data_IF_875662538931
#
_entry.id   IF_875662538931
#
_cell.length_a   1.000
_cell.length_b   1.000
_cell.length_c   1.000
_cell.angle_alpha   90.00
_cell.angle_beta   90.00
_cell.angle_gamma   90.00
#
_symmetry.space_group_name_H-M   'P 1'
#
loop_
_entity.id
_entity.type
_entity.pdbx_description
1 polymer ?
#
# COMPACT_ATOMS: atom_id res chain seq x y z
N UNK A 1 -8.35 -95.00 -22.26
CA UNK A 1 -8.18 -93.84 -21.97
C UNK A 1 -9.49 -93.27 -21.49
N UNK A 2 -9.90 -93.21 -19.83
CA UNK A 2 -11.01 -93.24 -19.69
C UNK A 2 -11.40 -92.08 -19.02
N UNK A 3 -12.93 -91.62 -19.43
CA UNK A 3 -13.61 -90.32 -18.94
C UNK A 3 -13.16 -89.92 -17.66
N UNK A 4 -12.40 -90.56 -16.81
CA UNK A 4 -11.75 -89.38 -15.55
C UNK A 4 -11.10 -88.46 -15.80
N UNK A 5 -9.98 -89.47 -17.27
CA UNK A 5 -8.75 -88.52 -17.27
C UNK A 5 -9.30 -87.30 -18.65
N UNK A 6 -10.25 -87.29 -19.10
CA UNK A 6 -11.08 -86.52 -20.13
C UNK A 6 -11.42 -85.49 -19.03
N UNK A 7 -12.25 -85.77 -18.09
CA UNK A 7 -12.94 -84.84 -16.90
C UNK A 7 -11.97 -84.18 -16.17
N UNK A 8 -10.61 -84.71 -15.39
CA UNK A 8 -9.19 -83.99 -15.10
C UNK A 8 -9.00 -83.27 -15.73
N UNK A 9 -8.85 -82.88 -16.86
CA UNK A 9 -8.33 -82.46 -18.15
C UNK A 9 -9.22 -81.15 -18.44
N UNK A 10 -10.22 -81.45 -18.34
CA UNK A 10 -11.37 -80.37 -18.39
C UNK A 10 -11.26 -79.54 -17.57
N UNK A 11 -11.26 -80.28 -15.97
CA UNK A 11 -11.35 -78.97 -15.17
C UNK A 11 -9.89 -78.56 -14.50
N UNK A 12 -8.39 -78.56 -15.07
CA UNK A 12 -7.45 -78.28 -15.11
C UNK A 12 -7.94 -76.87 -16.00
N UNK A 13 -8.46 -77.02 -17.36
CA UNK A 13 -8.32 -76.28 -17.99
C UNK A 13 -9.60 -75.01 -17.89
N UNK A 14 -10.38 -75.38 -17.39
CA UNK A 14 -11.46 -74.76 -16.55
C UNK A 14 -10.54 -73.82 -15.33
N UNK A 15 -9.88 -74.31 -14.31
CA UNK A 15 -9.27 -73.92 -13.43
C UNK A 15 -8.09 -72.53 -14.03
N UNK A 16 -7.61 -72.63 -15.43
CA UNK A 16 -6.70 -71.74 -15.72
C UNK A 16 -7.46 -70.86 -16.52
N UNK A 17 -8.44 -71.27 -17.36
CA UNK A 17 -9.70 -70.13 -17.81
C UNK A 17 -10.14 -68.82 -16.46
N UNK A 18 -10.75 -69.71 -15.58
CA UNK A 18 -11.22 -68.66 -14.31
C UNK A 18 -10.20 -68.04 -13.92
N UNK A 19 -8.45 -68.16 -13.92
CA UNK A 19 -7.50 -68.02 -12.78
C UNK A 19 -7.53 -66.77 -13.91
N UNK A 20 -7.26 -66.95 -15.58
CA UNK A 20 -6.75 -65.90 -16.05
C UNK A 20 -8.14 -64.81 -16.12
N UNK A 21 -8.68 -65.18 -16.11
CA UNK A 21 -10.17 -64.28 -16.07
C UNK A 21 -10.29 -63.24 -15.02
N UNK A 22 -10.15 -63.91 -14.07
CA UNK A 22 -9.87 -62.93 -12.68
C UNK A 22 -8.71 -62.16 -12.49
N UNK A 23 -7.20 -62.70 -13.36
CA UNK A 23 -6.47 -61.72 -13.07
C UNK A 23 -6.08 -60.67 -14.28
N UNK A 24 -7.24 -60.67 -15.63
CA UNK A 24 -7.41 -59.92 -16.36
C UNK A 24 -8.48 -58.89 -15.92
N UNK A 25 -9.21 -59.15 -14.88
CA UNK A 25 -10.56 -58.31 -14.39
C UNK A 25 -9.87 -57.57 -13.22
N UNK A 26 -8.72 -58.03 -12.38
CA UNK A 26 -8.02 -57.39 -11.47
C UNK A 26 -6.68 -56.63 -11.97
N UNK A 27 -6.18 -56.67 -13.18
CA UNK A 27 -5.71 -55.91 -13.86
C UNK A 27 -6.29 -55.06 -14.76
N UNK A 28 -7.67 -55.13 -15.17
CA UNK A 28 -8.29 -53.74 -15.87
C UNK A 28 -8.82 -53.11 -14.87
N UNK A 29 -9.21 -53.29 -13.11
CA UNK A 29 -9.57 -52.59 -12.07
C UNK A 29 -8.13 -51.74 -11.81
N UNK A 30 -7.07 -52.49 -11.91
CA UNK A 30 -5.88 -51.45 -11.26
C UNK A 30 -5.46 -50.56 -12.63
N UNK A 31 -6.25 -50.89 -13.72
CA UNK A 31 -5.65 -50.12 -15.20
C UNK A 31 -6.95 -48.75 -14.99
N UNK A 32 -8.03 -49.01 -14.09
CA UNK A 32 -9.09 -48.33 -14.32
C UNK A 32 -8.63 -46.59 -12.88
N UNK A 33 -8.47 -47.80 -11.56
CA UNK A 33 -7.89 -46.81 -10.49
C UNK A 33 -6.23 -46.03 -10.87
N UNK A 34 -5.18 -46.69 -11.59
CA UNK A 34 -4.67 -46.00 -11.91
C UNK A 34 -4.81 -44.69 -13.21
N UNK A 35 -5.97 -44.67 -14.47
CA UNK A 35 -6.61 -43.42 -14.78
C UNK A 35 -6.96 -42.50 -14.15
N UNK A 36 -7.83 -43.27 -12.59
CA UNK A 36 -8.71 -41.66 -12.34
C UNK A 36 -7.63 -41.17 -11.61
N UNK A 37 -6.79 -42.10 -10.61
CA UNK A 37 -5.85 -41.03 -9.86
C UNK A 37 -4.22 -40.25 -10.59
N UNK A 38 -4.78 -40.41 -11.70
CA UNK A 38 -3.75 -39.60 -13.14
C UNK A 38 -4.47 -38.40 -13.43
N UNK A 39 -6.19 -38.37 -13.69
CA UNK A 39 -6.75 -37.43 -13.92
C UNK A 39 -6.88 -36.73 -12.51
N UNK A 40 -6.62 -37.47 -11.36
CA UNK A 40 -6.92 -36.57 -9.87
C UNK A 40 -5.49 -35.61 -9.85
N UNK A 41 -4.25 -36.21 -9.83
CA UNK A 41 -3.34 -35.80 -10.14
C UNK A 41 -3.10 -34.47 -11.09
N UNK A 42 -3.59 -34.51 -11.91
CA UNK A 42 -3.97 -33.40 -13.51
C UNK A 42 -4.41 -32.52 -12.41
N UNK A 43 -5.58 -32.52 -12.17
CA UNK A 43 -6.25 -31.93 -11.51
C UNK A 43 -6.24 -30.65 -10.50
N UNK A 44 -5.33 -31.69 -9.74
CA UNK A 44 -4.69 -31.40 -8.65
C UNK A 44 -3.16 -30.36 -8.54
N UNK A 45 -2.50 -30.72 -9.76
CA UNK A 45 -1.38 -29.99 -10.24
C UNK A 45 -2.24 -28.61 -10.70
N UNK A 46 -3.14 -28.42 -11.32
CA UNK A 46 -3.34 -27.39 -12.45
C UNK A 46 -4.20 -26.34 -11.07
N UNK A 47 -4.60 -27.06 -10.17
CA UNK A 47 -4.98 -25.84 -9.07
C UNK A 47 -4.29 -25.48 -8.67
N UNK A 48 -3.24 -26.31 -8.32
CA UNK A 48 -1.79 -26.22 -7.34
C UNK A 48 -1.15 -25.03 -7.76
N UNK A 49 -0.89 -24.99 -9.25
CA UNK A 49 -0.24 -24.15 -10.31
C UNK A 49 -1.40 -22.42 -10.02
N UNK A 50 -2.78 -22.59 -10.67
CA UNK A 50 -3.03 -21.68 -10.81
C UNK A 50 -2.99 -20.79 -8.96
N UNK A 51 -3.00 -21.81 -7.68
CA UNK A 51 -2.96 -21.06 -6.43
C UNK A 51 -1.64 -20.21 -5.83
N UNK A 52 -0.13 -21.02 -6.54
CA UNK A 52 0.98 -20.44 -6.70
C UNK A 52 1.25 -19.17 -7.62
N UNK A 53 0.13 -19.02 -8.65
CA UNK A 53 0.28 -18.01 -9.36
C UNK A 53 -0.23 -17.14 -9.13
N UNK A 54 -1.54 -17.40 -8.25
CA UNK A 54 -2.27 -16.24 -7.21
C UNK A 54 -1.45 -15.59 -6.20
N UNK A 55 -0.92 -16.22 -5.32
CA UNK A 55 -0.15 -16.17 -4.23
C UNK A 55 1.39 -15.28 -4.80
N UNK A 56 1.94 -15.46 -5.77
CA UNK A 56 2.89 -14.68 -6.27
C UNK A 56 2.73 -13.19 -6.82
N UNK A 57 1.19 -13.22 -7.39
CA UNK A 57 0.41 -11.89 -7.25
C UNK A 57 0.50 -11.15 -5.69
N UNK A 58 0.12 -11.69 -4.97
CA UNK A 58 -0.79 -11.15 -4.03
C UNK A 58 1.03 -10.44 -3.15
N UNK A 59 2.10 -11.57 -3.47
CA UNK A 59 2.98 -11.07 -2.60
C UNK A 59 4.08 -10.10 -3.19
N UNK A 60 3.98 -9.91 -4.68
CA UNK A 60 4.47 -8.55 -5.29
C UNK A 60 3.51 -7.66 -5.20
N UNK A 61 2.28 -7.35 -5.17
CA UNK A 61 1.69 -6.34 -4.54
C UNK A 61 2.06 -5.78 -3.06
N UNK A 62 2.25 -6.77 -1.96
CA UNK A 62 3.19 -6.45 -0.66
C UNK A 62 4.07 -5.89 -0.89
N UNK A 63 5.11 -6.54 -1.80
CA UNK A 63 6.52 -5.69 -2.03
C UNK A 63 6.39 -4.52 -2.68
N UNK A 64 5.67 -4.32 -3.52
CA UNK A 64 5.44 -2.88 -3.73
C UNK A 64 4.95 -1.93 -3.27
N UNK A 65 3.75 -2.38 -2.19
CA UNK A 65 3.32 -1.54 -1.56
C UNK A 65 4.42 -1.13 0.06
N UNK A 66 5.37 -1.99 0.44
CA UNK A 66 6.24 -1.93 0.76
C UNK A 66 7.68 -1.47 0.80
N UNK A 67 7.74 -1.65 -0.27
CA UNK A 67 9.26 -1.14 -1.16
C UNK A 67 8.82 0.34 -2.10
N UNK A 68 7.87 0.76 -2.34
CA UNK A 68 7.46 2.01 -3.67
C UNK A 68 6.97 2.82 -2.52
N UNK A 69 5.15 2.61 -2.11
CA UNK A 69 4.46 3.23 -2.15
C UNK A 69 4.57 3.53 -0.59
N UNK A 70 5.07 3.08 0.52
CA UNK A 70 5.05 3.82 1.70
C UNK A 70 5.91 4.42 1.86
N UNK A 71 7.35 4.33 1.52
CA UNK A 71 8.57 4.70 1.53
C UNK A 71 8.27 6.32 0.94
N UNK A 72 7.46 6.48 -0.20
CA UNK A 72 7.01 8.28 -1.19
C UNK A 72 6.05 8.55 -0.07
N UNK A 73 5.07 7.69 0.49
CA UNK A 73 4.10 8.61 1.51
C UNK A 73 5.08 8.51 2.68
N UNK A 74 5.60 8.38 3.31
CA UNK A 74 6.92 8.89 4.68
C UNK A 74 7.91 9.78 3.99
N UNK A 75 8.28 10.42 2.72
CA UNK A 75 8.73 11.04 1.93
C UNK A 75 7.57 12.45 1.61
N UNK A 76 6.61 11.77 1.90
CA UNK A 76 5.71 12.90 1.60
C UNK A 76 5.12 13.15 0.22
N UNK A 77 6.12 12.19 -0.09
CA UNK A 77 6.13 11.98 -2.07
C UNK A 77 3.84 11.86 -2.20
N UNK A 78 3.68 12.10 -2.53
CA UNK A 78 2.07 11.72 -2.36
C UNK A 78 1.52 11.73 -3.75
N UNK A 79 1.98 12.18 -4.81
CA UNK A 79 1.99 12.71 -6.33
C UNK A 79 2.97 10.76 -7.18
N UNK A 80 4.09 10.74 -6.60
CA UNK A 80 4.22 9.12 -6.67
C UNK A 80 4.20 8.18 -6.34
N UNK A 81 3.43 8.40 -4.73
CA UNK A 81 2.76 6.94 -4.01
C UNK A 81 1.44 6.85 -4.97
N UNK A 82 0.75 8.33 -5.43
CA UNK A 82 -0.31 7.45 -6.11
C UNK A 82 -0.02 7.57 -7.41
N UNK A 83 0.96 7.48 -8.36
CA UNK A 83 0.83 7.12 -9.67
C UNK A 83 1.71 4.90 -8.93
N UNK A 84 2.28 5.67 -8.50
CA UNK A 84 2.58 3.40 -7.37
C UNK A 84 1.43 2.91 -7.86
N UNK A 85 0.63 3.73 -6.65
CA UNK A 85 -0.73 2.72 -6.66
C UNK A 85 -1.80 2.43 -8.16
N UNK A 86 -1.44 3.36 -8.70
CA UNK A 86 -2.15 3.35 -10.05
C UNK A 86 -1.74 1.64 -10.88
N UNK A 87 -0.95 1.55 -10.67
CA UNK A 87 -0.12 0.19 -11.26
C UNK A 87 -0.26 -0.70 -10.53
N UNK A 88 -0.21 -0.75 -8.95
CA UNK A 88 -1.11 -1.79 -8.43
C UNK A 88 -2.29 -2.18 -8.27
N UNK A 89 -3.01 -1.09 -9.09
CA UNK A 89 -4.42 -1.35 -9.00
C UNK A 89 -4.67 -2.05 -10.20
N UNK A 90 -3.91 -1.83 -11.58
CA UNK A 90 -4.13 -2.31 -12.86
C UNK A 90 -3.38 -3.83 -12.80
N UNK A 91 -2.29 -4.30 -11.39
CA UNK A 91 -1.70 -5.26 -11.55
C UNK A 91 -2.64 -6.77 -10.53
N UNK A 92 -3.58 -5.82 -9.29
CA UNK A 92 -4.38 -6.11 -8.38
C UNK A 92 -5.12 -7.39 -9.01
N UNK A 93 -5.27 -8.50 -8.30
CA UNK A 93 -5.99 -10.05 -8.62
C UNK A 93 -7.40 -9.28 -8.37
N UNK A 94 -8.41 -9.75 -8.70
CA UNK A 94 -9.76 -8.95 -8.15
C UNK A 94 -10.51 -9.20 -7.17
N UNK A 95 -10.16 -10.14 -6.35
CA UNK A 95 -10.28 -10.00 -4.33
C UNK A 95 -9.76 -8.72 -4.24
N UNK A 96 -8.65 -8.19 -4.57
CA UNK A 96 -7.89 -7.06 -3.86
C UNK A 96 -7.94 -6.01 -4.44
N UNK A 97 -8.06 -5.91 -5.97
CA UNK A 97 -8.56 -4.59 -6.63
C UNK A 97 -9.15 -3.47 -5.93
N UNK A 98 -10.63 -3.43 -5.42
CA UNK A 98 -11.57 -2.62 -4.65
C UNK A 98 -10.82 -2.19 -3.37
N UNK A 99 -9.45 -2.93 -2.74
CA UNK A 99 -9.25 -2.26 -1.73
C UNK A 99 -7.90 -1.82 -1.74
N UNK A 100 -7.31 -2.51 -3.14
CA UNK A 100 -6.43 -0.90 -3.52
C UNK A 100 -6.94 0.39 -4.14
N UNK A 101 -7.97 0.13 -4.83
CA UNK A 101 -8.55 0.96 -5.15
C UNK A 101 -8.98 2.03 -4.18
N UNK A 102 -9.70 1.66 -2.57
CA UNK A 102 -9.78 2.19 -1.59
C UNK A 102 -8.85 3.16 -0.80
N UNK A 103 -7.65 2.60 -0.76
CA UNK A 103 -6.29 2.93 -0.50
C UNK A 103 -6.08 3.92 -1.16
N UNK A 104 -6.15 3.82 -2.56
CA UNK A 104 -5.99 5.02 -3.59
C UNK A 104 -6.44 6.31 -3.24
N UNK A 105 -7.77 6.11 -2.93
CA UNK A 105 -9.04 7.34 -2.76
C UNK A 105 -8.54 7.60 -1.39
N UNK A 106 -8.06 7.24 -0.21
CA UNK A 106 -7.76 7.76 0.98
C UNK A 106 -6.58 8.22 0.69
N UNK A 107 -5.21 7.98 -0.13
CA UNK A 107 -3.92 8.67 -0.23
C UNK A 107 -4.44 9.88 -0.99
N UNK A 108 -5.40 10.23 -2.03
CA UNK A 108 -6.06 11.17 -2.57
C UNK A 108 -6.87 12.46 -2.27
N UNK A 109 -7.27 11.68 -1.19
CA UNK A 109 -8.20 12.53 -0.22
C UNK A 109 -7.38 13.49 1.07
N UNK A 110 -5.90 12.61 1.17
CA UNK A 110 -4.66 13.18 2.21
C UNK A 110 -4.20 13.96 1.30
N UNK A 111 -3.91 13.99 0.01
CA UNK A 111 -3.01 15.13 -1.12
C UNK A 111 -4.59 16.52 -1.05
N UNK A 112 -5.80 16.13 -0.86
CA UNK A 112 -6.80 16.96 -0.97
C UNK A 112 -7.04 17.89 0.15
N UNK A 113 -6.41 17.20 1.17
CA UNK A 113 -6.62 17.94 2.53
C UNK A 113 -5.41 18.80 2.77
N UNK A 114 -4.03 18.03 2.59
CA UNK A 114 -2.86 18.58 2.09
C UNK A 114 -2.25 20.56 1.54
N UNK A 115 -3.55 20.15 0.22
CA UNK A 115 -3.59 21.21 -0.60
C UNK A 115 -4.07 22.49 0.19
N UNK A 116 -5.40 21.91 0.43
CA UNK A 116 -6.52 22.82 1.54
C UNK A 116 -5.83 23.35 2.82
N UNK A 117 -4.91 22.75 3.76
CA UNK A 117 -3.70 23.06 5.00
C UNK A 117 -3.39 23.80 4.59
N UNK A 118 -1.96 23.76 3.02
CA UNK A 118 -1.20 25.05 2.67
C UNK A 118 -1.94 26.27 2.10
N UNK A 119 -3.24 26.34 1.23
CA UNK A 119 -3.60 27.52 1.18
C UNK A 119 -4.53 28.07 2.39
N UNK A 120 -5.00 27.35 3.09
CA UNK A 120 -5.27 27.94 4.25
C UNK A 120 -4.02 28.62 5.48
N UNK A 121 -2.76 27.99 5.34
CA UNK A 121 -1.86 28.53 6.25
C UNK A 121 -1.13 29.73 5.24
N UNK A 122 -1.30 29.67 4.01
CA UNK A 122 -0.43 31.00 3.15
C UNK A 122 -1.37 31.91 3.55
N UNK A 123 -2.93 31.90 3.50
CA UNK A 123 -3.78 32.90 3.96
C UNK A 123 -3.74 33.81 5.11
N UNK A 124 -3.30 32.66 5.96
CA UNK A 124 -2.93 32.89 7.38
C UNK A 124 -1.66 33.44 7.77
N UNK A 125 -0.90 33.38 7.25
CA UNK A 125 0.61 34.08 7.22
C UNK A 125 0.37 35.37 6.34
N UNK A 126 -0.44 35.58 5.37
CA UNK A 126 -0.24 36.78 4.90
C UNK A 126 -1.34 38.23 5.74
N UNK A 127 -2.02 37.41 6.60
CA UNK A 127 -2.89 38.39 7.41
C UNK A 127 -1.89 38.50 8.73
N UNK A 128 -0.88 37.54 9.02
CA UNK A 128 0.10 37.91 10.36
C UNK A 128 1.19 38.27 9.66
N UNK A 129 1.83 38.36 8.68
CA UNK A 129 2.68 39.25 8.32
C UNK A 129 2.22 40.90 8.04
N UNK A 130 0.52 40.69 7.72
CA UNK A 130 0.65 42.45 7.61
C UNK A 130 0.05 43.21 9.02
N UNK A 131 -0.22 42.47 9.54
CA UNK A 131 -0.66 42.62 11.68
C UNK A 131 0.97 42.57 12.00
N UNK A 132 1.97 41.74 12.05
CA UNK A 132 2.68 41.49 13.20
C UNK A 132 4.40 41.84 12.81
N UNK A 133 4.75 42.29 10.97
CA UNK A 133 5.46 43.19 10.39
C UNK A 133 5.48 43.70 9.97
N UNK A 134 4.20 45.12 9.75
CA UNK A 134 4.35 46.34 9.33
C UNK A 134 5.52 47.04 9.23
N UNK A 135 5.85 46.46 7.72
CA UNK A 135 7.11 46.76 6.85
C UNK A 135 7.20 48.63 6.79
N UNK A 136 8.02 48.61 8.22
CA UNK A 136 7.70 50.54 8.60
C UNK A 136 9.36 50.56 8.76
N UNK A 137 10.57 50.24 7.60
CA UNK A 137 11.21 51.17 8.00
C UNK A 137 11.11 52.89 8.04
N UNK A 138 11.31 53.39 9.08
CA UNK A 138 10.81 54.52 9.28
C UNK A 138 11.31 55.91 8.44
N UNK A 139 10.29 56.09 7.23
CA UNK A 139 10.09 57.28 7.16
C UNK A 139 9.14 58.45 7.60
N UNK A 140 8.95 58.87 9.10
CA UNK A 140 7.87 59.43 9.39
C UNK A 140 7.69 60.96 9.13
N UNK A 141 8.57 61.41 7.49
CA UNK A 141 8.31 62.66 7.14
C UNK A 141 7.96 62.56 5.80
N UNK A 142 7.03 61.39 5.40
CA UNK A 142 6.39 61.27 3.73
C UNK A 142 5.26 60.32 4.09
N UNK A 143 4.71 60.07 5.25
CA UNK A 143 3.45 59.18 5.56
C UNK A 143 3.31 58.32 4.04
N UNK A 144 3.87 57.58 3.78
CA UNK A 144 3.38 56.02 3.30
C UNK A 144 4.35 55.21 3.63
N UNK A 145 3.43 54.28 4.13
CA UNK A 145 3.60 52.94 4.61
C UNK A 145 3.16 51.99 4.03
N UNK A 146 4.22 51.45 3.12
CA UNK A 146 4.34 50.49 2.15
C UNK A 146 4.06 49.01 2.75
N UNK A 147 3.23 48.85 2.88
CA UNK A 147 2.46 47.77 2.03
C UNK A 147 3.06 47.21 1.13
N UNK A 148 3.94 45.95 0.87
CA UNK A 148 5.19 44.85 0.68
C UNK A 148 4.13 43.78 -0.32
N UNK A 149 3.01 43.68 -0.80
CA UNK A 149 2.43 42.40 -1.06
C UNK A 149 3.45 41.10 -1.63
N UNK A 150 5.09 41.78 -1.95
CA UNK A 150 5.04 40.60 -2.68
C UNK A 150 6.10 40.01 -1.19
N UNK A 151 6.24 40.64 -0.05
CA UNK A 151 6.96 40.15 1.08
C UNK A 151 5.71 39.11 2.02
N UNK A 152 4.50 39.65 1.77
CA UNK A 152 3.17 38.58 2.15
C UNK A 152 3.28 37.01 1.28
N UNK A 153 3.46 37.32 -0.08
CA UNK A 153 3.21 36.21 -0.86
C UNK A 153 4.18 35.42 -0.59
N UNK A 154 5.65 35.82 -0.35
CA UNK A 154 6.83 35.31 -0.18
C UNK A 154 6.89 34.38 0.77
N UNK A 155 6.18 34.81 1.80
CA UNK A 155 7.06 34.07 3.04
C UNK A 155 5.13 33.19 3.45
N UNK A 156 4.33 33.35 2.91
CA UNK A 156 3.23 32.99 2.76
C UNK A 156 3.21 31.54 1.59
N UNK A 157 3.80 31.38 0.72
CA UNK A 157 4.24 30.10 -0.12
C UNK A 157 5.55 29.69 0.66
N UNK A 158 6.31 29.98 1.32
CA UNK A 158 7.36 29.19 1.62
C UNK A 158 7.28 28.63 3.27
N UNK A 159 6.50 29.78 4.20
CA UNK A 159 6.22 29.10 5.30
C UNK A 159 4.71 27.56 5.06
N UNK A 160 4.04 27.67 4.11
CA UNK A 160 3.22 26.65 4.01
C UNK A 160 3.92 25.27 3.45
N UNK A 161 4.92 25.15 3.28
CA UNK A 161 5.92 23.96 2.93
C UNK A 161 5.87 23.60 4.56
N UNK A 162 6.10 24.33 5.14
CA UNK A 162 6.31 23.98 7.03
C UNK A 162 5.07 22.94 7.35
N UNK A 163 4.10 22.81 6.46
CA UNK A 163 2.64 22.13 7.48
C UNK A 163 3.50 20.58 6.46
N UNK A 164 4.44 20.33 6.11
CA UNK A 164 4.76 18.85 5.91
C UNK A 164 6.01 18.66 6.25
N UNK A 165 6.87 18.90 6.50
CA UNK A 165 8.27 19.40 7.43
C UNK A 165 8.02 18.97 8.47
N UNK A 166 6.53 19.94 9.27
CA UNK A 166 6.06 19.77 10.73
C UNK A 166 7.48 20.10 11.34
N UNK A 167 7.98 21.15 11.04
CA UNK A 167 9.55 21.47 12.00
C UNK A 167 9.00 21.60 13.48
N UNK A 168 10.09 20.96 14.48
CA UNK A 168 10.30 20.94 15.72
C UNK A 168 10.50 22.88 15.82
N UNK A 169 11.19 23.43 15.03
CA UNK A 169 11.29 25.22 15.37
C UNK A 169 11.15 25.52 13.75
N UNK A 170 10.06 26.05 13.50
CA UNK A 170 9.68 27.10 12.15
C UNK A 170 11.10 27.73 11.49
N UNK A 171 11.40 28.93 12.88
CA UNK A 171 12.66 29.54 12.79
C UNK A 171 13.52 28.77 11.62
N UNK A 172 14.24 27.84 12.67
CA UNK A 172 15.54 26.81 12.13
C UNK A 172 15.29 26.48 11.22
N UNK A 173 14.03 25.96 10.92
CA UNK A 173 13.36 25.07 9.40
C UNK A 173 13.96 26.16 8.27
N UNK A 174 13.26 27.04 8.81
CA UNK A 174 13.18 28.61 7.93
C UNK A 174 14.90 29.20 7.45
N UNK A 175 15.50 29.00 8.71
CA UNK A 175 16.73 29.26 8.31
C UNK A 175 18.04 28.44 7.35
N UNK A 176 17.82 27.45 7.29
CA UNK A 176 18.11 25.82 6.86
C UNK A 176 17.78 26.00 5.26
N UNK A 177 16.34 26.09 5.29
CA UNK A 177 15.96 25.54 3.83
C UNK A 177 16.53 27.19 3.05
N UNK A 178 16.02 28.56 4.11
CA UNK A 178 16.20 29.45 2.90
C UNK A 178 17.15 30.37 3.90
N UNK A 179 18.21 30.52 3.56
CA UNK A 179 19.13 30.63 4.05
C UNK A 179 19.24 32.46 3.77
N UNK A 180 19.50 32.74 2.25
CA UNK A 180 19.50 33.80 1.19
C UNK A 180 18.26 34.72 1.56
N UNK A 181 16.68 34.67 1.92
CA UNK A 181 15.98 34.97 2.25
C UNK A 181 16.02 35.66 3.44
N UNK A 182 16.40 34.38 4.55
CA UNK A 182 16.19 34.87 5.58
C UNK A 182 17.46 36.06 6.20
N UNK A 183 18.33 36.13 5.64
CA UNK A 183 19.34 37.82 5.48
C UNK A 183 18.81 38.86 5.42
N UNK A 184 18.07 38.53 3.78
CA UNK A 184 17.26 39.76 3.20
C UNK A 184 15.99 40.32 4.64
N UNK A 185 15.68 39.05 4.95
CA UNK A 185 14.32 39.81 5.71
C UNK A 185 14.94 40.35 6.82
N UNK A 186 16.16 39.82 7.48
CA UNK A 186 17.16 40.52 8.41
C UNK A 186 17.60 41.87 7.98
N UNK A 187 17.35 42.07 6.79
CA UNK A 187 17.72 43.85 6.58
C UNK A 187 16.78 44.56 6.14
N UNK A 188 15.62 44.16 5.72
CA UNK A 188 14.14 44.44 5.32
C UNK A 188 13.23 44.82 6.55
N UNK A 189 13.15 44.17 7.46
CA UNK A 189 12.34 44.17 8.83
C UNK A 189 13.50 45.14 9.33
N UNK A 190 12.04 46.35 10.29
CA UNK A 190 12.99 47.15 11.00
C UNK A 190 13.20 46.45 12.06
N UNK A 191 14.37 47.41 12.34
CA UNK A 191 15.27 47.08 14.42
C UNK A 191 14.30 46.60 15.36
N UNK A 192 13.39 47.68 15.46
CA UNK A 192 12.26 47.35 16.68
C UNK A 192 11.53 46.26 16.04
N UNK A 193 10.91 45.26 15.21
CA UNK A 193 10.28 44.30 15.12
C UNK A 193 11.52 42.90 15.41
N UNK A 194 10.77 41.85 15.43
CA UNK A 194 11.50 40.72 15.58
C UNK A 194 10.59 39.53 14.75
N UNK A 195 12.09 39.42 13.78
CA UNK A 195 11.40 38.03 13.16
C UNK A 195 11.62 37.06 13.97
N UNK A 196 12.10 36.82 15.01
CA UNK A 196 11.88 35.46 16.27
C UNK A 196 10.68 35.47 16.69
N UNK A 197 9.80 36.69 16.98
CA UNK A 197 8.94 36.92 17.82
C UNK A 197 7.92 36.49 16.36
N UNK A 198 7.83 36.81 15.62
CA UNK A 198 6.95 36.61 14.30
C UNK A 198 7.13 35.04 14.16
N UNK A 199 8.28 34.57 14.30
CA UNK A 199 8.19 32.84 14.18
C UNK A 199 7.56 32.15 15.12
N UNK A 200 7.84 32.31 16.24
CA UNK A 200 7.51 31.57 17.19
C UNK A 200 5.57 31.99 17.43
N UNK A 201 5.34 33.15 17.88
CA UNK A 201 4.04 33.55 17.21
C UNK A 201 3.11 32.53 15.84
N UNK A 202 3.75 32.41 14.92
CA UNK A 202 3.49 31.07 13.30
C UNK A 202 3.63 30.39 14.10
N UNK A 203 4.38 29.18 14.66
CA UNK A 203 4.91 28.18 15.13
C UNK A 203 3.49 27.86 16.37
N UNK A 204 3.22 28.73 17.18
CA UNK A 204 2.07 28.36 18.33
C UNK A 204 0.93 28.24 17.80
N UNK A 205 0.28 29.63 16.56
CA UNK A 205 -0.71 29.24 15.83
C UNK A 205 -0.98 28.03 14.93
N UNK A 206 -0.07 27.69 13.86
CA UNK A 206 0.13 26.67 13.17
C UNK A 206 0.18 24.93 14.31
N UNK A 207 0.90 25.03 15.53
CA UNK A 207 0.46 23.97 15.80
C UNK A 207 -1.23 23.77 16.88
N UNK A 208 -1.72 25.00 16.91
CA UNK A 208 -2.95 25.09 17.72
C UNK A 208 -4.05 24.93 16.72
N UNK A 209 -3.65 24.99 15.21
CA UNK A 209 -4.82 24.81 14.48
C UNK A 209 -5.11 23.28 13.99
N UNK A 210 -6.56 22.70 13.96
CA UNK A 210 -7.49 21.71 14.38
C UNK A 210 -6.98 21.36 12.40
N UNK A 211 -7.33 21.85 12.09
CA UNK A 211 -7.26 21.16 10.46
C UNK A 211 -5.94 20.78 10.12
N UNK A 212 -4.50 21.13 10.96
CA UNK A 212 -3.46 20.68 10.79
C UNK A 212 -2.90 19.06 11.66
N UNK A 213 -3.65 19.34 12.83
CA UNK A 213 -3.64 18.03 13.59
C UNK A 213 -4.45 17.00 13.01
N UNK A 214 -5.70 17.31 12.05
CA UNK A 214 -6.65 16.24 11.14
C UNK A 214 -5.39 15.79 10.33
N UNK A 215 -5.35 17.03 9.79
CA UNK A 215 -4.18 16.12 8.66
C UNK A 215 -3.22 15.09 8.44
N UNK A 216 -2.31 15.70 9.87
CA UNK A 216 -1.28 15.00 10.05
C UNK A 216 -1.36 13.52 10.80
N UNK A 217 -2.75 13.47 11.04
CA UNK A 217 -3.27 12.30 12.02
C UNK A 217 -3.56 11.57 10.75
N UNK A 218 -4.39 12.01 9.89
CA UNK A 218 -4.97 11.66 8.44
C UNK A 218 -3.58 10.86 7.79
N UNK A 219 -2.87 11.73 7.55
CA UNK A 219 -1.37 11.47 6.90
C UNK A 219 -0.49 10.49 7.40
N UNK A 220 -0.49 10.04 9.07
CA UNK A 220 -0.03 8.74 10.10
C UNK A 220 -0.96 7.67 9.42
N UNK A 221 -2.38 8.19 9.46
CA UNK A 221 -3.42 6.77 9.05
C UNK A 221 -3.02 6.12 8.12
N UNK A 222 -3.05 6.96 6.94
CA UNK A 222 -2.32 6.34 5.46
C UNK A 222 -1.15 5.80 5.29
N UNK A 223 0.10 6.20 5.85
CA UNK A 223 1.00 5.94 6.24
C UNK A 223 1.31 4.29 6.45
N UNK A 224 0.40 3.80 7.25
CA UNK A 224 0.26 2.48 8.25
C UNK A 224 -0.31 1.38 7.25
N UNK A 225 -1.44 2.17 6.36
CA UNK A 225 -2.13 1.66 5.58
C UNK A 225 -2.84 0.14 5.91
N UNK A 226 -2.98 0.09 7.75
CA UNK A 226 -3.28 -0.96 8.01
C UNK A 226 -4.73 -1.66 7.32
N UNK A 227 -5.75 -1.21 6.65
CA UNK A 227 -6.54 -1.72 6.19
C UNK A 227 -6.24 -2.73 4.90
N UNK A 228 -5.43 -2.00 3.65
CA UNK A 228 -4.94 -2.64 2.82
C UNK A 228 -3.96 -3.96 3.64
N UNK A 229 -2.68 -3.85 4.23
CA UNK A 229 -2.23 -4.77 4.84
C UNK A 229 -2.94 -5.88 5.08
N UNK A 230 -4.14 -5.70 5.64
CA UNK A 230 -4.75 -6.86 6.34
C UNK A 230 -5.57 -7.89 4.98
N UNK A 231 -6.22 -6.65 4.10
CA UNK A 231 -6.51 -7.79 2.97
C UNK A 231 -5.40 -8.61 2.72
N UNK A 232 -4.31 -7.89 1.78
CA UNK A 232 -3.45 -8.48 1.47
C UNK A 232 -2.84 -9.71 2.35
N UNK A 233 -2.85 -9.74 3.51
CA UNK A 233 -2.49 -10.86 4.65
C UNK A 233 -3.67 -11.78 4.75
N UNK A 234 -4.87 -11.65 4.51
CA UNK A 234 -6.19 -12.20 4.66
C UNK A 234 -6.10 -13.10 3.21
N UNK A 235 -5.85 -12.65 2.37
CA UNK A 235 -5.92 -13.18 0.53
C UNK A 235 -4.74 -14.44 0.77
N UNK A 236 -3.28 -13.84 1.50
CA UNK A 236 -2.66 -14.53 1.65
C UNK A 236 -2.37 -15.81 2.24
N UNK A 237 -3.43 -15.74 3.32
CA UNK A 237 -3.67 -16.76 4.11
C UNK A 237 -4.79 -17.79 3.37
N UNK A 238 -5.49 -17.42 2.76
CA UNK A 238 -6.63 -18.29 2.08
C UNK A 238 -6.15 -18.99 1.21
N UNK A 239 -5.33 -17.92 0.37
CA UNK A 239 -4.39 -19.33 -0.93
C UNK A 239 -3.35 -20.18 -0.02
N UNK A 240 -2.67 -19.86 0.78
CA UNK A 240 -2.11 -20.76 1.52
C UNK A 240 -2.76 -22.19 1.69
N UNK A 241 -4.59 -21.97 2.77
CA UNK A 241 -4.92 -22.94 3.15
C UNK A 241 -5.77 -23.61 1.84
N UNK A 242 -5.86 -22.76 0.72
CA UNK A 242 -6.33 -23.80 -0.28
C UNK A 242 -5.26 -24.87 -0.50
N UNK A 243 -4.00 -24.54 -0.63
CA UNK A 243 -2.41 -25.27 -1.01
C UNK A 243 -2.86 -26.55 0.04
N UNK A 244 -2.73 -25.92 1.32
CA UNK A 244 -2.87 -27.00 2.18
C UNK A 244 -3.99 -27.94 2.13
N UNK A 245 -4.68 -27.46 2.16
CA UNK A 245 -6.54 -28.71 1.78
C UNK A 245 -5.75 -29.38 0.44
N UNK A 246 -5.69 -29.01 -1.08
CA UNK A 246 -5.08 -29.93 -1.74
C UNK A 246 -4.47 -30.92 -1.40
N UNK A 247 -3.23 -30.65 -0.81
CA UNK A 247 -2.62 -31.16 -0.21
C UNK A 247 -3.20 -32.63 0.59
N UNK A 248 -3.54 -32.16 1.48
CA UNK A 248 -4.83 -33.30 2.39
C UNK A 248 -5.55 -34.07 1.54
N UNK A 249 -6.57 -33.54 0.69
CA UNK A 249 -7.10 -34.52 -0.53
C UNK A 249 -6.04 -35.10 -1.06
N UNK A 250 -5.23 -35.42 -1.27
CA UNK A 250 -4.18 -35.74 -2.23
C UNK A 250 -3.74 -36.96 -1.33
N UNK A 251 -3.45 -36.63 -0.21
CA UNK A 251 -2.90 -37.81 0.82
C UNK A 251 -4.03 -38.73 1.19
N UNK A 252 -5.15 -38.05 1.21
CA UNK A 252 -6.46 -39.03 2.34
C UNK A 252 -6.95 -39.69 0.79
N UNK A 253 -6.57 -39.46 -0.59
CA UNK A 253 -7.04 -40.53 -2.04
C UNK A 253 -5.69 -41.21 -1.96
N UNK A 254 -4.74 -41.01 -1.06
CA UNK A 254 -4.16 -41.93 -1.68
C UNK A 254 -3.98 -43.24 -0.30
N UNK A 255 -4.10 -42.94 0.81
CA UNK A 255 -3.97 -43.61 1.66
C UNK A 255 -5.49 -44.71 1.62
N UNK A 256 -6.65 -43.82 0.89
CA UNK A 256 -7.80 -44.69 0.99
C UNK A 256 -8.29 -46.01 -0.67
N UNK A 257 -7.39 -45.75 -0.80
CA UNK A 257 -6.99 -46.83 -2.34
C UNK A 257 -5.85 -48.07 -2.05
#
# INVERSE_FOLDING_TARGET
>A
MGLVEAALLFAAIFAVLISSLLYLHHARGKRVEAERLEKLLAEVRVEAERLKAELSKVERLREALEGRVLPALASTRLKEALKELEILEAEAPPSLRGEVEAYRSEVEAVGALREACRDAVKAWIMQAVRVNLPQTMRNWGEARHGYNRHLDELLAYTLAEAVEASPQSLLQWFRMQNPAMYQTLTTLVDHSESLEVFFRMAEKTLESLEYLKVFRRKLAEAREAVRLKAALELERRKIMDGIERLSEKLLKDWEGG
#
